data_IF_364056518632
#
_entry.id   IF_364056518632
#
_cell.length_a   1.000
_cell.length_b   1.000
_cell.length_c   1.000
_cell.angle_alpha   90.00
_cell.angle_beta   90.00
_cell.angle_gamma   90.00
#
_symmetry.space_group_name_H-M   'P 1'
#
loop_
_entity.id
_entity.type
_entity.pdbx_description
1 polymer ?
#
# COMPACT_ATOMS: atom_id res chain seq x y z
N UNK A 1 48.47 -17.77 -1.45
CA UNK A 1 47.77 -17.22 -0.44
C UNK A 1 47.46 -15.98 -0.50
N UNK A 2 46.47 -15.19 -1.20
CA UNK A 2 46.09 -14.45 -1.72
C UNK A 2 45.12 -13.19 -0.93
N UNK A 3 46.23 -12.26 -0.43
CA UNK A 3 45.89 -10.69 -0.11
C UNK A 3 44.61 -10.79 0.59
N UNK A 4 44.42 -11.51 1.93
CA UNK A 4 43.66 -11.26 3.08
C UNK A 4 43.56 -9.54 3.46
N UNK A 5 42.84 -9.07 3.42
CA UNK A 5 43.26 -7.36 4.17
C UNK A 5 43.39 -7.43 5.67
N UNK A 6 43.72 -6.93 6.27
CA UNK A 6 43.92 -6.90 7.46
C UNK A 6 42.37 -7.32 8.62
N UNK A 7 42.53 -7.76 9.77
CA UNK A 7 41.67 -8.03 10.10
C UNK A 7 40.76 -6.90 10.54
N UNK A 8 41.06 -5.76 10.61
CA UNK A 8 39.97 -4.59 11.46
C UNK A 8 39.60 -4.14 9.68
N UNK A 9 40.10 -4.22 8.76
CA UNK A 9 39.40 -3.42 7.16
C UNK A 9 38.37 -4.55 7.24
N UNK A 10 38.77 -5.98 7.05
CA UNK A 10 37.97 -6.92 6.71
C UNK A 10 36.52 -7.21 7.42
N UNK A 11 36.79 -6.75 8.81
CA UNK A 11 35.29 -6.93 9.77
C UNK A 11 34.38 -5.55 9.61
N UNK A 12 35.38 -4.66 9.18
CA UNK A 12 34.66 -3.19 9.12
C UNK A 12 33.84 -3.16 7.68
N UNK A 13 34.77 -3.73 6.51
CA UNK A 13 33.82 -4.21 5.50
C UNK A 13 32.72 -5.21 5.66
N UNK A 14 32.71 -6.33 6.14
CA UNK A 14 31.70 -7.17 6.17
C UNK A 14 31.17 -6.80 7.17
N UNK A 15 31.18 -6.02 8.16
CA UNK A 15 30.14 -5.03 9.29
C UNK A 15 29.25 -4.35 7.92
N UNK A 16 29.60 -3.47 7.51
CA UNK A 16 29.03 -2.39 6.52
C UNK A 16 28.06 -2.78 5.57
N UNK A 17 28.76 -4.29 4.99
CA UNK A 17 28.05 -4.57 3.78
C UNK A 17 26.85 -5.41 4.45
N UNK A 18 27.11 -6.32 5.32
CA UNK A 18 25.66 -6.96 6.73
C UNK A 18 25.00 -5.95 7.25
N UNK A 19 24.99 -4.74 7.22
CA UNK A 19 24.09 -3.83 7.29
C UNK A 19 23.57 -3.39 6.72
N UNK A 20 24.09 -3.08 5.43
CA UNK A 20 23.47 -2.88 4.14
C UNK A 20 22.50 -3.88 3.67
N UNK A 21 22.91 -5.14 3.97
CA UNK A 21 22.72 -6.28 3.39
C UNK A 21 21.40 -6.39 4.09
N UNK A 22 21.32 -6.18 5.15
CA UNK A 22 19.94 -6.03 6.30
C UNK A 22 19.09 -5.46 5.84
N UNK A 23 19.26 -4.20 6.01
CA UNK A 23 18.19 -3.20 5.35
C UNK A 23 17.85 -3.32 3.81
N UNK A 24 18.45 -3.78 2.76
CA UNK A 24 17.94 -4.19 1.42
C UNK A 24 17.04 -5.64 1.47
N UNK A 25 17.33 -6.54 2.76
CA UNK A 25 16.22 -7.94 2.90
C UNK A 25 14.71 -7.00 3.36
N UNK A 26 15.08 -6.31 4.51
CA UNK A 26 14.12 -5.08 5.00
C UNK A 26 12.84 -5.00 3.64
N UNK A 27 13.77 -4.03 3.17
CA UNK A 27 13.12 -3.38 2.07
C UNK A 27 12.23 -4.25 0.89
N UNK A 28 12.58 -5.43 0.95
CA UNK A 28 12.73 -6.27 -0.55
C UNK A 28 11.14 -7.22 0.91
N UNK A 29 11.35 -7.26 1.67
CA UNK A 29 10.36 -8.29 2.51
C UNK A 29 8.81 -6.94 2.48
N UNK A 30 9.35 -5.86 2.49
CA UNK A 30 8.31 -4.75 2.22
C UNK A 30 7.27 -4.39 1.69
N UNK A 31 8.26 -4.71 0.17
CA UNK A 31 8.02 -4.37 -1.23
C UNK A 31 7.42 -5.81 -1.40
N UNK A 32 7.36 -6.85 -1.22
CA UNK A 32 6.79 -8.18 -1.34
C UNK A 32 5.52 -8.07 -0.56
N UNK A 33 5.65 -7.31 0.69
CA UNK A 33 4.36 -7.53 1.66
C UNK A 33 3.29 -6.58 0.48
N UNK A 34 4.12 -5.36 -0.02
CA UNK A 34 2.80 -4.44 -0.48
C UNK A 34 2.41 -4.75 -1.85
N UNK A 35 2.98 -5.31 -2.39
CA UNK A 35 2.98 -6.35 -3.85
C UNK A 35 1.66 -7.55 -3.58
N UNK A 36 2.14 -8.32 -2.81
CA UNK A 36 0.97 -9.46 -2.30
C UNK A 36 -0.25 -8.89 -1.99
N UNK A 37 -0.14 -7.79 -0.89
CA UNK A 37 -1.47 -7.35 -0.34
C UNK A 37 -2.48 -6.74 -1.58
N UNK A 38 -1.89 -5.86 -2.81
CA UNK A 38 -2.20 -5.28 -4.15
C UNK A 38 -3.17 -6.41 -4.59
N UNK A 39 -2.49 -7.26 -5.09
CA UNK A 39 -3.03 -8.62 -5.69
C UNK A 39 -3.86 -9.31 -4.81
N UNK A 40 -3.60 -9.74 -3.71
CA UNK A 40 -4.90 -10.56 -3.62
C UNK A 40 -6.45 -9.92 -3.66
N UNK A 41 -6.37 -8.48 -3.01
CA UNK A 41 -7.00 -7.18 -3.19
C UNK A 41 -7.67 -7.19 -4.68
N UNK A 42 -6.99 -6.86 -5.43
CA UNK A 42 -7.58 -6.89 -7.10
C UNK A 42 -8.11 -7.83 -7.56
N UNK A 43 -7.49 -9.13 -7.21
CA UNK A 43 -7.85 -10.41 -8.11
C UNK A 43 -9.58 -10.59 -7.46
N UNK A 44 -9.74 -10.29 -6.02
CA UNK A 44 -10.95 -10.71 -5.67
C UNK A 44 -12.09 -9.52 -6.11
N UNK A 45 -11.77 -7.93 -6.35
CA UNK A 45 -11.94 -7.14 -6.66
C UNK A 45 -12.71 -7.13 -8.45
N UNK A 46 -11.81 -7.55 -8.97
CA UNK A 46 -12.12 -7.92 -10.22
C UNK A 46 -12.62 -8.93 -11.00
N UNK A 47 -12.53 -10.45 -10.12
CA UNK A 47 -13.41 -12.04 -9.87
C UNK A 47 -15.14 -11.33 -9.57
N UNK A 48 -15.14 -10.52 -8.73
CA UNK A 48 -16.37 -10.31 -8.00
C UNK A 48 -17.06 -9.25 -8.76
N UNK A 49 -16.32 -8.19 -9.60
CA UNK A 49 -16.64 -7.33 -10.67
C UNK A 49 -17.36 -8.23 -11.52
N UNK A 50 -16.25 -8.74 -12.20
CA UNK A 50 -16.89 -9.81 -13.11
C UNK A 50 -18.24 -10.55 -13.02
N UNK A 51 -18.32 -11.01 -12.08
CA UNK A 51 -19.05 -11.79 -12.06
C UNK A 51 -21.11 -11.02 -11.82
N UNK A 52 -20.85 -10.15 -11.25
CA UNK A 52 -21.94 -9.28 -10.94
C UNK A 52 -22.35 -8.68 -12.49
N UNK A 53 -20.89 -8.40 -13.10
CA UNK A 53 -21.62 -8.14 -14.60
C UNK A 53 -22.23 -9.04 -15.28
N UNK A 54 -21.66 -10.50 -15.15
CA UNK A 54 -22.47 -11.00 -15.88
C UNK A 54 -23.80 -11.79 -15.29
N UNK A 55 -23.92 -11.40 -14.00
CA UNK A 55 -25.54 -11.51 -13.37
C UNK A 55 -26.06 -10.56 -13.96
N UNK A 56 -25.49 -9.35 -13.93
CA UNK A 56 -26.63 -8.15 -14.56
C UNK A 56 -27.04 -8.52 -16.12
N UNK A 57 -26.23 -8.60 -16.74
CA UNK A 57 -26.88 -9.25 -18.37
C UNK A 57 -27.55 -10.52 -18.39
N UNK A 58 -27.39 -11.28 -17.45
CA UNK A 58 -28.62 -12.28 -17.43
C UNK A 58 -30.07 -11.85 -17.05
N UNK A 59 -29.95 -10.37 -15.83
CA UNK A 59 -31.52 -10.25 -15.80
C UNK A 59 -31.67 -9.31 -16.38
N UNK A 60 -31.69 -9.36 -17.94
CA UNK A 60 -32.53 -8.31 -18.54
C UNK A 60 -34.10 -7.34 -17.78
N UNK A 61 -34.63 -8.19 -17.44
CA UNK A 61 -36.07 -7.69 -16.68
C UNK A 61 -36.10 -6.52 -15.75
N UNK A 62 -35.04 -6.83 -14.56
CA UNK A 62 -35.18 -5.85 -13.53
C UNK A 62 -34.70 -4.45 -13.53
N UNK A 63 -34.11 -4.27 -14.24
CA UNK A 63 -33.56 -3.04 -14.66
C UNK A 63 -34.94 -1.84 -15.58
N UNK A 64 -35.41 -2.33 -16.08
CA UNK A 64 -37.06 -2.03 -16.60
C UNK A 64 -37.37 -0.75 -15.73
N UNK A 65 -38.14 -1.45 -13.93
CA UNK A 65 -38.19 -0.40 -13.01
C UNK A 65 -37.67 1.18 -13.10
N UNK A 66 -36.59 0.75 -12.83
CA UNK A 66 -34.98 2.03 -12.40
C UNK A 66 -35.12 2.93 -13.53
N UNK A 67 -34.95 1.83 -15.37
CA UNK A 67 -35.17 3.02 -16.36
C UNK A 67 -36.53 3.80 -16.41
N UNK A 68 -37.14 3.24 -16.25
CA UNK A 68 -39.29 4.26 -16.14
C UNK A 68 -38.86 5.19 -14.82
N UNK A 69 -38.59 4.55 -13.91
CA UNK A 69 -38.33 5.64 -13.01
C UNK A 69 -37.40 6.98 -13.10
N UNK A 70 -36.70 6.89 -13.92
CA UNK A 70 -35.28 7.80 -14.23
C UNK A 70 -36.08 8.83 -15.44
N UNK A 71 -36.25 7.84 -16.26
CA UNK A 71 -37.61 8.72 -17.14
C UNK A 71 -38.66 9.18 -17.13
N UNK A 72 -39.43 9.25 -16.08
CA UNK A 72 -40.23 9.65 -15.43
C UNK A 72 -39.81 11.23 -15.11
N UNK A 73 -38.68 10.96 -13.64
CA UNK A 73 -37.88 12.40 -13.38
C UNK A 73 -37.80 12.88 -14.61
N UNK A 74 -37.23 12.72 -16.21
CA UNK A 74 -37.19 13.90 -16.59
C UNK A 74 -37.29 14.26 -17.83
N UNK A 75 -38.92 13.42 -17.75
CA UNK A 75 -40.22 13.73 -18.61
C UNK A 75 -40.75 14.79 -17.82
N UNK A 76 -40.57 15.13 -16.32
CA UNK A 76 -41.78 15.84 -15.68
C UNK A 76 -40.78 16.15 -14.32
N UNK A 77 -40.09 17.65 -15.34
CA UNK A 77 -38.80 17.79 -14.48
C UNK A 77 -39.48 18.57 -13.04
N UNK A 78 -40.73 19.43 -13.68
CA UNK A 78 -41.30 20.10 -12.14
C UNK A 78 -42.66 19.79 -11.52
N UNK A 79 -43.21 18.37 -11.71
CA UNK A 79 -43.88 17.85 -11.15
C UNK A 79 -44.11 17.59 -10.05
N UNK A 80 -44.94 16.94 -9.18
CA UNK A 80 -45.15 16.81 -7.95
C UNK A 80 -44.42 15.39 -7.51
N UNK A 81 -43.53 14.83 -6.95
CA UNK A 81 -43.07 13.87 -7.09
C UNK A 81 -43.99 12.40 -6.59
N UNK A 82 -44.63 12.89 -6.38
CA UNK A 82 -46.04 11.70 -5.69
C UNK A 82 -47.13 11.94 -6.47
N UNK A 83 -47.37 12.53 -7.81
CA UNK A 83 -47.86 12.71 -8.83
C UNK A 83 -47.82 11.82 -9.94
N UNK A 84 -46.22 12.20 -10.33
CA UNK A 84 -45.25 11.55 -11.13
C UNK A 84 -44.86 10.27 -11.15
N UNK A 85 -43.97 10.02 -9.92
CA UNK A 85 -43.53 8.85 -9.59
C UNK A 85 -44.63 7.64 -8.98
N UNK A 86 -45.05 7.88 -8.05
CA UNK A 86 -45.98 6.58 -6.95
C UNK A 86 -47.07 6.01 -8.51
N UNK A 87 -47.82 6.21 -9.30
CA UNK A 87 -48.59 5.87 -10.06
C UNK A 87 -47.76 5.04 -11.18
N UNK A 88 -46.47 4.86 -11.67
CA UNK A 88 -45.25 4.10 -12.20
C UNK A 88 -44.38 3.21 -11.72
N UNK A 89 -44.09 3.19 -10.04
CA UNK A 89 -43.56 2.44 -8.92
C UNK A 89 -44.49 3.23 -7.69
N UNK A 90 -45.00 1.62 -7.08
CA UNK A 90 -45.66 2.12 -5.31
C UNK A 90 -44.32 2.25 -4.86
N UNK A 91 -44.79 3.21 -3.48
CA UNK A 91 -43.80 3.26 -2.21
C UNK A 91 -43.04 2.15 -1.96
N UNK A 92 -43.88 1.13 -1.60
CA UNK A 92 -43.33 -0.53 -1.60
C UNK A 92 -42.11 -1.03 -2.71
N UNK A 93 -42.56 -0.36 -3.70
CA UNK A 93 -42.08 -1.51 -4.78
C UNK A 93 -40.80 -0.90 -4.70
N UNK A 94 -40.59 0.88 -3.86
CA UNK A 94 -39.43 1.59 -4.03
C UNK A 94 -38.60 1.08 -2.93
N UNK A 95 -39.26 0.83 -1.65
CA UNK A 95 -38.68 0.12 -0.38
C UNK A 95 -37.66 -1.09 -0.67
N UNK A 96 -38.33 -1.70 -1.49
CA UNK A 96 -37.99 -3.23 -2.04
C UNK A 96 -36.89 -3.14 -2.95
N UNK A 97 -36.91 -2.14 -3.58
CA UNK A 97 -35.60 -1.91 -4.98
C UNK A 97 -34.42 -1.49 -3.62
N UNK A 98 -34.91 -0.73 -3.24
CA UNK A 98 -33.94 0.03 -2.28
C UNK A 98 -33.11 -1.01 -1.11
N UNK A 99 -34.26 -1.89 -0.57
CA UNK A 99 -33.55 -2.79 0.79
C UNK A 99 -32.88 -3.71 -0.31
N UNK A 100 -33.15 -4.30 -1.92
CA UNK A 100 -32.67 -5.12 -2.36
C UNK A 100 -31.23 -4.52 -2.94
N UNK A 101 -30.83 -3.32 -3.40
CA UNK A 101 -30.06 -2.77 -3.93
C UNK A 101 -28.58 -2.69 -2.01
N UNK A 102 -29.28 -2.52 -1.52
CA UNK A 102 -28.62 -2.20 0.23
C UNK A 102 -27.63 -3.72 0.20
N UNK A 103 -28.70 -4.74 -0.27
CA UNK A 103 -28.88 -6.00 0.68
C UNK A 103 -27.51 -6.61 -0.63
N UNK A 104 -27.84 -6.28 -1.63
CA UNK A 104 -26.75 -6.69 -3.19
C UNK A 104 -25.47 -5.79 -2.88
N UNK A 105 -25.26 -4.90 -2.00
CA UNK A 105 -24.28 -3.96 -1.94
C UNK A 105 -23.25 -4.75 -0.70
N UNK A 106 -24.05 -4.91 0.01
CA UNK A 106 -23.40 -5.99 1.50
C UNK A 106 -22.51 -7.38 1.16
N UNK A 107 -23.85 -8.19 0.01
CA UNK A 107 -23.63 -9.03 -0.54
C UNK A 107 -22.50 -9.05 -1.34
N UNK A 108 -22.07 -8.05 -2.50
CA UNK A 108 -20.98 -7.50 -3.14
C UNK A 108 -19.96 -7.75 -2.08
N UNK A 109 -19.83 -6.76 -1.09
CA UNK A 109 -18.66 -5.92 -0.47
C UNK A 109 -18.32 -7.84 0.43
N UNK A 110 -19.41 -8.52 1.01
CA UNK A 110 -18.76 -9.90 2.05
C UNK A 110 -18.61 -11.13 0.48
N UNK A 111 -18.60 -11.48 -0.71
CA UNK A 111 -18.26 -11.81 -1.63
C UNK A 111 -17.02 -11.79 -2.16
N UNK A 112 -16.37 -10.55 -1.97
CA UNK A 112 -15.11 -9.49 -1.82
C UNK A 112 -14.46 -10.05 -0.74
N UNK A 113 -15.01 -9.51 0.38
CA UNK A 113 -14.05 -10.44 1.57
C UNK A 113 -13.92 -11.86 1.38
N UNK A 114 -14.86 -12.89 1.29
CA UNK A 114 -15.00 -14.32 1.38
C UNK A 114 -13.76 -14.70 0.21
N UNK A 115 -13.72 -13.86 -0.98
CA UNK A 115 -12.29 -14.54 -1.87
C UNK A 115 -10.96 -13.86 -0.95
N UNK A 116 -11.23 -12.76 -1.11
CA UNK A 116 -9.97 -12.44 -0.15
C UNK A 116 -9.33 -13.31 0.77
N UNK A 117 -10.15 -13.58 1.79
CA UNK A 117 -10.31 -14.29 2.75
C UNK A 117 -9.70 -16.30 2.01
N UNK A 118 -10.41 -16.78 1.63
CA UNK A 118 -10.30 -17.52 0.72
C UNK A 118 -8.59 -17.86 0.28
N UNK A 119 -8.26 -16.58 -0.85
CA UNK A 119 -7.07 -16.46 -0.85
C UNK A 119 -5.85 -16.59 -0.09
N UNK A 120 -6.30 -15.39 1.16
CA UNK A 120 -5.01 -15.22 1.78
C UNK A 120 -5.21 -16.26 3.10
N UNK A 121 -5.85 -16.94 3.61
CA UNK A 121 -5.73 -18.38 4.13
C UNK A 121 -4.83 -19.15 4.55
N UNK A 122 -4.57 -19.61 3.24
CA UNK A 122 -3.31 -20.49 3.15
C UNK A 122 -1.78 -20.00 3.52
N UNK A 123 -0.62 -20.18 2.07
CA UNK A 123 0.22 -19.99 2.16
C UNK A 123 0.56 -18.51 2.61
N UNK A 124 -0.10 -17.53 2.05
CA UNK A 124 0.07 -15.79 1.99
C UNK A 124 -0.21 -15.19 3.49
N UNK A 125 -1.15 -16.05 4.67
CA UNK A 125 -0.87 -15.76 6.07
C UNK A 125 0.35 -16.25 6.58
N UNK A 126 1.01 -17.40 6.65
CA UNK A 126 1.91 -17.81 6.96
C UNK A 126 2.85 -17.27 7.04
N UNK A 127 3.30 -16.46 5.26
CA UNK A 127 4.41 -15.73 4.98
C UNK A 127 3.97 -14.13 5.72
N UNK A 128 2.65 -13.66 5.53
CA UNK A 128 2.58 -12.72 6.29
C UNK A 128 2.78 -12.06 7.54
N UNK A 129 2.15 -13.36 8.65
CA UNK A 129 2.72 -13.60 9.86
C UNK A 129 4.36 -13.38 9.92
N UNK A 130 4.84 -14.48 9.39
CA UNK A 130 6.24 -13.78 9.68
C UNK A 130 7.08 -12.92 9.38
N UNK A 131 6.36 -12.17 8.44
CA UNK A 131 6.67 -11.00 7.61
C UNK A 131 6.36 -10.19 9.39
N UNK A 132 5.39 -9.74 9.29
CA UNK A 132 4.52 -9.56 10.47
C UNK A 132 5.82 -9.47 12.46
N UNK A 133 6.04 -10.64 12.57
CA UNK A 133 6.39 -11.14 13.62
C UNK A 133 8.64 -10.28 13.55
N UNK A 134 8.55 -10.82 12.38
CA UNK A 134 10.10 -10.38 12.12
C UNK A 134 10.66 -9.20 11.92
N UNK A 135 9.33 -8.01 11.57
CA UNK A 135 10.08 -7.01 10.85
C UNK A 135 9.51 -6.23 11.97
N UNK A 136 10.44 -5.30 12.98
CA UNK A 136 9.62 -3.99 14.00
C UNK A 136 9.00 -2.70 13.28
N UNK A 137 7.67 -2.86 13.24
CA UNK A 137 6.86 -1.34 12.99
C UNK A 137 6.50 -0.45 14.10
N UNK A 138 7.02 0.66 13.80
CA UNK A 138 6.79 1.69 14.89
C UNK A 138 6.01 2.96 13.61
N UNK A 139 5.68 3.87 14.38
CA UNK A 139 5.03 5.32 14.17
C UNK A 139 5.35 6.57 14.96
N UNK A 140 5.61 7.09 14.82
CA UNK A 140 5.36 8.61 15.58
C UNK A 140 4.36 9.52 15.64
N UNK A 141 3.37 9.33 14.54
CA UNK A 141 1.70 9.86 14.53
C UNK A 141 0.95 8.72 15.39
N UNK A 142 0.01 9.69 16.52
CA UNK A 142 -1.14 8.67 17.08
C UNK A 142 -1.87 8.29 16.07
N UNK A 143 -2.11 8.53 15.60
CA UNK A 143 -3.22 8.49 14.17
C UNK A 143 -3.01 7.38 13.59
N UNK A 144 -1.56 6.93 13.49
CA UNK A 144 -1.25 5.38 13.02
C UNK A 144 -0.78 4.33 14.04
N UNK A 145 -1.36 4.22 15.49
CA UNK A 145 -0.92 3.51 16.15
C UNK A 145 -1.68 2.43 16.72
N UNK A 146 -3.11 2.04 16.37
CA UNK A 146 -4.52 1.64 16.37
C UNK A 146 -3.40 0.53 15.05
N UNK A 147 -2.79 0.35 14.64
CA UNK A 147 -2.06 -0.32 13.54
C UNK A 147 -1.03 -0.89 13.98
N UNK A 148 -0.40 -0.34 14.50
CA UNK A 148 0.54 -0.86 15.49
C UNK A 148 0.23 -2.12 16.24
N UNK A 149 -0.93 -1.42 17.35
CA UNK A 149 -1.72 -2.25 18.52
C UNK A 149 -2.07 -3.38 17.32
N UNK A 150 -2.85 -3.08 16.20
CA UNK A 150 -3.57 -4.68 15.51
C UNK A 150 -2.57 -5.28 15.09
N UNK A 151 -0.84 -5.22 14.50
CA UNK A 151 0.04 -5.93 14.20
C UNK A 151 0.51 -6.85 15.55
N UNK A 152 0.65 -5.76 16.58
CA UNK A 152 0.78 -7.10 17.98
C UNK A 152 -0.52 -7.59 18.94
N UNK A 153 -2.03 -7.17 18.27
CA UNK A 153 -2.90 -8.35 18.72
C UNK A 153 -2.53 -9.77 17.42
N UNK A 154 -2.18 -9.53 16.36
CA UNK A 154 -1.96 -10.17 15.25
C UNK A 154 -0.91 -11.24 15.57
N UNK A 155 0.27 -10.96 16.43
CA UNK A 155 1.61 -11.94 17.23
C UNK A 155 1.16 -12.52 18.05
N UNK A 156 0.10 -12.28 19.24
CA UNK A 156 -0.40 -12.73 20.26
C UNK A 156 -1.57 -14.32 19.83
N UNK A 157 -2.06 -13.61 18.95
CA UNK A 157 -2.87 -15.12 18.05
C UNK A 157 -1.85 -15.76 16.94
N UNK A 158 -0.79 -15.57 16.64
CA UNK A 158 0.21 -16.84 16.13
C UNK A 158 -0.40 -18.29 15.71
N UNK A 159 -0.32 -18.58 17.53
CA UNK A 159 -0.42 -19.99 17.41
C UNK A 159 -1.78 -20.73 17.57
N UNK A 160 -2.54 -19.34 18.05
CA UNK A 160 -4.48 -19.62 18.08
C UNK A 160 -4.78 -19.91 16.47
N UNK A 161 -5.59 -21.14 17.21
CA UNK A 161 -6.94 -21.91 15.48
C UNK A 161 -8.15 -21.12 15.50
N UNK A 162 -8.46 -19.90 16.50
CA UNK A 162 -9.73 -19.38 16.66
C UNK A 162 -10.08 -18.56 15.72
N UNK A 163 -11.77 -18.91 15.23
CA UNK A 163 -12.02 -18.19 14.49
C UNK A 163 -12.00 -16.14 14.57
N UNK A 164 -12.34 -16.58 15.92
CA UNK A 164 -12.55 -14.98 16.42
C UNK A 164 -12.08 -14.47 17.50
N UNK A 165 -11.64 -13.14 17.10
CA UNK A 165 -10.89 -12.97 18.84
C UNK A 165 -11.75 -12.96 20.16
N UNK A 166 -11.10 -12.80 21.03
CA UNK A 166 -11.70 -13.34 22.51
C UNK A 166 -12.33 -11.56 22.58
N UNK A 167 -14.19 -11.95 23.56
CA UNK A 167 -14.74 -10.81 23.87
C UNK A 167 -14.04 -9.96 24.65
N UNK A 168 -13.08 -10.18 25.38
CA UNK A 168 -12.42 -9.18 26.15
C UNK A 168 -11.06 -8.55 25.86
N UNK A 169 -10.39 -8.87 24.73
CA UNK A 169 -9.94 -8.04 23.79
C UNK A 169 -9.80 -6.74 23.52
N UNK A 170 -9.16 -5.69 23.34
CA UNK A 170 -9.45 -5.04 22.61
C UNK A 170 -8.33 -4.82 21.47
N UNK A 171 -9.48 -4.74 20.65
CA UNK A 171 -9.76 -4.61 19.02
C UNK A 171 -9.22 -3.40 18.57
N UNK A 172 -8.59 -2.81 17.67
CA UNK A 172 -8.80 -1.54 17.14
C UNK A 172 -9.16 -1.38 15.92
N UNK A 173 -10.36 -1.19 16.32
CA UNK A 173 -11.32 -1.12 14.91
C UNK A 173 -11.04 0.20 14.04
N UNK A 174 -10.94 1.42 14.37
CA UNK A 174 -10.41 2.73 14.29
C UNK A 174 -9.60 3.13 13.64
N UNK A 175 -9.37 3.85 12.59
CA UNK A 175 -7.70 3.67 12.34
C UNK A 175 -7.36 2.45 11.49
N UNK A 176 -8.15 1.59 11.66
CA UNK A 176 -7.36 -0.05 10.65
C UNK A 176 -8.37 -0.64 9.72
N UNK A 177 -9.79 -0.68 10.51
CA UNK A 177 -10.82 -1.08 9.36
C UNK A 177 -11.51 0.25 8.84
N UNK A 178 -11.47 0.30 7.55
CA UNK A 178 -12.33 1.68 6.31
C UNK A 178 -13.70 1.12 6.70
N UNK A 179 -14.57 2.22 6.90
CA UNK A 179 -15.81 2.37 7.26
C UNK A 179 -16.81 1.31 6.48
N UNK A 180 -16.14 1.31 5.27
CA UNK A 180 -17.14 0.50 4.27
C UNK A 180 -16.78 -1.08 4.53
N UNK A 181 -15.90 -1.34 5.52
CA UNK A 181 -16.11 -3.17 5.35
C UNK A 181 -16.41 -3.49 7.06
N UNK A 182 -16.78 -2.36 7.95
CA UNK A 182 -17.04 -2.81 9.47
C UNK A 182 -18.25 -3.45 9.34
N UNK A 183 -18.99 -3.48 8.52
CA UNK A 183 -19.99 -4.20 8.18
C UNK A 183 -19.87 -5.89 7.86
N UNK A 184 -18.86 -6.39 7.62
CA UNK A 184 -18.30 -7.18 7.09
C UNK A 184 -17.50 -8.26 7.69
N UNK A 185 -17.23 -7.43 8.79
CA UNK A 185 -15.66 -7.59 9.33
C UNK A 185 -16.17 -7.83 10.83
N UNK A 186 -17.12 -7.10 11.13
CA UNK A 186 -17.79 -7.27 12.61
C UNK A 186 -19.19 -8.26 12.65
N UNK A 187 -19.04 -9.30 13.08
CA UNK A 187 -20.27 -10.03 12.94
C UNK A 187 -21.11 -10.15 14.25
N UNK A 188 -22.57 -9.80 14.17
CA UNK A 188 -23.33 -9.62 14.93
C UNK A 188 -23.85 -11.64 15.67
N UNK A 189 -23.67 -12.41 16.75
CA UNK A 189 -23.89 -13.40 16.82
C UNK A 189 -25.34 -13.53 17.44
N UNK A 190 -25.96 -14.82 17.26
CA UNK A 190 -27.47 -14.48 18.12
C UNK A 190 -27.75 -14.30 19.08
N UNK A 191 -27.00 -13.52 19.85
CA UNK A 191 -27.02 -13.38 20.95
C UNK A 191 -26.81 -12.16 20.97
N UNK A 192 -26.27 -11.38 19.99
CA UNK A 192 -26.20 -9.75 19.92
C UNK A 192 -25.21 -9.34 20.00
N UNK A 193 -24.03 -10.06 20.56
CA UNK A 193 -22.66 -9.92 20.52
C UNK A 193 -21.99 -9.52 19.59
N UNK A 194 -21.36 -8.79 19.61
CA UNK A 194 -20.31 -8.33 18.17
C UNK A 194 -19.01 -9.50 18.51
N UNK A 195 -18.83 -9.73 17.52
CA UNK A 195 -17.78 -10.95 17.03
C UNK A 195 -16.56 -10.26 16.13
N UNK A 196 -15.58 -9.97 16.20
CA UNK A 196 -14.50 -9.90 14.72
C UNK A 196 -14.10 -11.22 14.14
N UNK A 197 -13.93 -11.14 13.05
CA UNK A 197 -13.48 -12.45 12.33
C UNK A 197 -12.14 -12.01 12.75
N UNK A 198 -11.36 -13.23 12.81
CA UNK A 198 -9.81 -12.84 12.92
C UNK A 198 -9.11 -12.69 11.63
N UNK A 199 -9.52 -13.57 10.57
CA UNK A 199 -8.68 -13.90 9.16
C UNK A 199 -9.17 -12.34 8.71
N UNK A 200 -10.56 -11.63 8.97
CA UNK A 200 -10.81 -10.77 7.83
C UNK A 200 -10.21 -9.25 8.69
N UNK A 201 -9.79 -9.61 9.76
CA UNK A 201 -9.55 -8.64 10.98
C UNK A 201 -7.68 -8.33 9.93
N UNK A 202 -7.18 -9.44 10.06
CA UNK A 202 -5.88 -9.65 9.70
C UNK A 202 -5.55 -9.24 7.85
N UNK A 203 -6.73 -9.20 7.04
CA UNK A 203 -6.82 -8.82 5.95
C UNK A 203 -7.25 -6.96 5.89
N UNK A 204 -7.71 -6.58 6.68
CA UNK A 204 -7.93 -5.23 7.55
C UNK A 204 -6.66 -4.55 7.70
N UNK A 205 -5.70 -5.04 8.17
CA UNK A 205 -5.05 -4.60 8.98
C UNK A 205 -3.33 -4.87 7.63
N UNK A 206 -3.63 -5.74 7.21
CA UNK A 206 -1.98 -5.35 6.17
C UNK A 206 -2.74 -4.97 4.74
N UNK A 207 -3.82 -4.83 4.89
CA UNK A 207 -4.78 -3.28 4.12
C UNK A 207 -4.32 -2.21 4.31
N UNK A 208 -4.10 -2.16 5.09
CA UNK A 208 -4.04 -0.62 6.35
C UNK A 208 -2.40 0.06 6.16
N UNK A 209 -1.65 -1.28 6.52
CA UNK A 209 -0.46 -1.32 6.36
C UNK A 209 0.30 -0.97 5.16
N UNK A 210 -0.26 -1.55 3.93
CA UNK A 210 0.26 -1.60 2.80
C UNK A 210 0.67 -0.40 2.47
N UNK A 211 -0.22 0.70 2.65
CA UNK A 211 0.61 2.28 2.08
C UNK A 211 1.52 2.77 2.91
N UNK A 212 1.32 2.63 4.10
CA UNK A 212 1.83 3.60 5.31
C UNK A 212 3.54 3.56 5.14
N UNK A 213 4.22 2.45 5.53
CA UNK A 213 5.60 2.94 5.19
C UNK A 213 6.30 3.32 3.64
N UNK A 214 5.36 3.66 2.36
CA UNK A 214 5.60 4.90 1.29
C UNK A 214 5.56 5.73 2.01
N UNK A 215 4.54 6.25 2.55
CA UNK A 215 4.31 7.64 3.29
C UNK A 215 5.18 7.97 4.39
N UNK A 216 5.88 7.20 4.86
CA UNK A 216 6.86 7.29 6.38
C UNK A 216 6.11 7.39 7.31
N UNK A 217 4.46 7.49 7.30
CA UNK A 217 3.41 7.24 8.49
C UNK A 217 3.85 6.34 9.36
N UNK A 218 4.25 4.77 8.95
CA UNK A 218 4.76 4.09 9.20
C UNK A 218 6.17 3.57 9.02
N UNK A 219 6.71 3.12 9.87
CA UNK A 219 8.53 3.11 9.57
C UNK A 219 8.65 1.63 10.26
N UNK A 220 10.04 1.19 9.57
CA UNK A 220 10.73 -0.44 10.02
C UNK A 220 11.93 0.60 10.63
N UNK A 221 12.17 -0.50 11.78
CA UNK A 221 13.18 -0.89 12.29
C UNK A 221 14.05 -1.30 11.43
N UNK A 222 15.56 -0.64 11.52
CA UNK A 222 16.75 -1.51 10.17
C UNK A 222 16.57 -1.23 9.30
N UNK A 223 15.58 -0.67 8.40
CA UNK A 223 15.21 -0.71 7.02
C UNK A 223 16.12 1.19 6.93
N UNK A 224 16.46 1.39 5.26
CA UNK A 224 16.92 2.73 5.28
C UNK A 224 15.97 3.63 4.62
N UNK A 225 15.38 2.59 3.50
CA UNK A 225 14.01 3.27 2.51
C UNK A 225 12.96 3.53 3.90
N UNK A 226 12.48 2.95 4.25
CA UNK A 226 11.61 2.41 5.24
C UNK A 226 11.62 3.28 6.65
N UNK A 227 12.96 3.54 7.08
CA UNK A 227 13.77 4.49 7.97
C UNK A 227 12.75 5.40 8.74
N UNK A 228 12.55 5.81 10.28
CA UNK A 228 11.93 6.96 11.08
C UNK A 228 12.24 7.69 10.07
N UNK A 229 10.97 8.77 9.93
CA UNK A 229 11.28 9.83 9.27
C UNK A 229 11.89 11.12 10.16
N UNK A 230 11.87 10.96 11.07
CA UNK A 230 12.26 12.64 11.77
C UNK A 230 14.13 11.80 11.97
N UNK A 231 14.33 10.50 11.52
CA UNK A 231 15.87 10.35 11.59
C UNK A 231 16.66 11.46 10.11
N UNK A 232 15.62 11.79 9.16
CA UNK A 232 15.95 12.47 8.41
C UNK A 232 16.08 14.08 8.65
N UNK A 233 15.45 14.33 9.33
CA UNK A 233 15.96 15.96 9.81
C UNK A 233 16.85 15.91 10.83
N UNK A 234 17.07 17.48 11.00
CA UNK A 234 17.95 17.87 11.98
C UNK A 234 18.01 17.31 13.30
N UNK A 235 18.20 17.34 14.34
CA UNK A 235 17.62 16.89 15.61
C UNK A 235 18.11 17.88 16.43
N UNK A 236 18.73 18.63 16.36
CA UNK A 236 19.42 20.06 17.08
C UNK A 236 18.65 21.70 16.22
N UNK A 237 17.32 20.96 15.80
CA UNK A 237 16.33 22.15 14.99
C UNK A 237 15.96 23.25 15.94
N UNK A 238 15.08 22.85 17.20
CA UNK A 238 14.87 23.53 18.07
C UNK A 238 15.51 24.73 18.65
N UNK A 239 17.28 24.13 18.78
CA UNK A 239 18.44 24.56 19.37
C UNK A 239 18.95 25.97 18.19
N UNK A 240 18.51 24.99 16.98
CA UNK A 240 19.80 26.17 16.05
C UNK A 240 18.65 26.63 14.74
N UNK A 241 17.15 26.83 15.05
CA UNK A 241 16.04 27.15 14.58
C UNK A 241 16.49 28.18 13.77
N UNK A 242 17.14 29.45 14.57
CA UNK A 242 17.23 31.21 13.72
C UNK A 242 18.49 30.94 12.79
N UNK A 243 19.44 29.85 13.13
CA UNK A 243 20.31 29.44 11.80
C UNK A 243 20.26 28.94 10.74
N UNK A 244 19.69 28.14 11.11
CA UNK A 244 17.77 26.97 10.15
C UNK A 244 17.66 27.84 9.15
N UNK A 245 16.70 28.94 9.61
CA UNK A 245 16.23 29.99 8.19
C UNK A 245 16.98 30.90 8.20
N UNK A 246 17.92 31.33 8.79
CA UNK A 246 18.80 32.43 7.55
C UNK A 246 19.53 31.21 6.73
N UNK A 247 20.18 30.47 6.76
CA UNK A 247 20.67 29.46 6.00
C UNK A 247 19.47 29.26 4.80
N UNK A 248 18.52 28.80 4.94
CA UNK A 248 17.95 28.91 3.96
C UNK A 248 17.06 29.90 3.28
N UNK A 249 17.51 31.09 3.54
CA UNK A 249 16.95 32.43 3.48
C UNK A 249 15.21 33.09 3.51
N UNK A 250 15.11 31.78 4.49
CA UNK A 250 13.05 32.34 5.16
C UNK A 250 13.08 32.58 6.26
N UNK A 251 12.10 33.50 6.46
CA UNK A 251 11.72 34.26 7.55
C UNK A 251 11.00 33.61 8.72
N UNK A 252 11.75 33.97 9.93
CA UNK A 252 11.27 33.26 10.93
C UNK A 252 9.83 33.39 11.39
N UNK A 253 9.27 34.35 10.64
CA UNK A 253 7.79 34.91 11.29
C UNK A 253 6.98 34.26 9.74
N UNK A 254 5.76 33.48 10.38
CA UNK A 254 5.00 32.66 9.26
C UNK A 254 4.09 33.22 8.55
N UNK A 255 4.07 34.46 8.99
CA UNK A 255 3.01 35.49 8.14
C UNK A 255 3.35 35.98 6.97
N UNK A 256 4.90 36.61 7.04
CA UNK A 256 5.61 37.03 6.14
C UNK A 256 5.62 36.22 5.05
N UNK A 257 6.08 34.83 5.41
CA UNK A 257 6.39 33.44 4.71
C UNK A 257 4.92 33.08 3.46
N UNK A 258 3.61 33.03 3.93
CA UNK A 258 2.50 32.54 3.83
C UNK A 258 2.08 33.87 3.02
N UNK A 259 2.38 34.76 2.99
CA UNK A 259 2.06 35.58 2.33
C UNK A 259 2.44 35.94 0.78
N UNK A 260 4.08 35.72 0.72
CA UNK A 260 5.09 35.75 -0.05
C UNK A 260 4.43 34.50 -1.00
N UNK A 261 4.22 33.24 -0.55
CA UNK A 261 3.75 32.33 -1.36
C UNK A 261 2.58 32.39 -1.68
N UNK A 262 1.40 32.83 -1.18
CA UNK A 262 0.43 33.74 -1.87
C UNK A 262 0.14 34.29 -2.66
N UNK A 263 1.27 35.24 -2.56
CA UNK A 263 1.76 36.40 -3.75
C UNK A 263 2.27 35.66 -5.26
N UNK A 264 3.25 34.83 -4.83
CA UNK A 264 4.40 33.99 -5.82
C UNK A 264 2.82 33.46 -6.70
N UNK A 265 2.12 32.35 -6.01
CA UNK A 265 1.24 31.76 -6.39
C UNK A 265 0.07 32.49 -7.32
N UNK A 266 -0.46 33.56 -7.28
CA UNK A 266 -1.09 34.72 -7.48
C UNK A 266 -0.74 34.67 -8.91
N UNK A 267 0.67 35.23 -8.87
CA UNK A 267 1.45 35.85 -10.43
C UNK A 267 1.72 34.79 -10.68
N UNK A 268 2.53 33.90 -10.40
CA UNK A 268 2.62 32.54 -11.50
C UNK A 268 1.53 32.04 -11.82
N UNK A 269 0.03 31.65 -11.16
CA UNK A 269 -1.20 31.72 -12.27
C UNK A 269 -1.77 32.75 -12.82
N UNK A 270 -1.23 33.86 -12.77
CA UNK A 270 -1.38 35.07 -14.48
C UNK A 270 -0.94 34.80 -15.35
N UNK A 271 1.10 34.95 -14.83
CA UNK A 271 1.15 34.48 -15.51
C UNK A 271 1.13 32.92 -16.32
N UNK A 272 0.53 32.29 -16.17
CA UNK A 272 0.22 30.43 -16.79
C UNK A 272 -0.82 30.99 -17.52
N UNK A 273 -1.87 31.99 -16.73
CA UNK A 273 -3.26 32.46 -17.79
C UNK A 273 -2.77 33.35 -18.90
N UNK A 274 -2.13 34.26 -18.81
CA UNK A 274 -1.32 34.68 -20.02
C UNK A 274 -0.80 34.68 -20.93
N UNK A 275 -0.40 33.28 -20.71
CA UNK A 275 0.70 32.39 -21.47
C UNK A 275 -0.07 31.48 -22.45
N UNK A 276 -1.58 31.34 -21.95
CA UNK A 276 -2.41 30.56 -22.46
C UNK A 276 -3.14 31.85 -23.54
N UNK A 277 -3.43 32.45 -23.00
CA UNK A 277 -4.29 34.00 -23.78
C UNK A 277 -3.86 33.90 -25.16
N UNK A 278 -2.14 34.47 -24.72
CA UNK A 278 -1.44 34.65 -25.86
C UNK A 278 -1.15 33.29 -26.92
N UNK A 279 -1.03 32.45 -26.14
CA UNK A 279 -0.53 31.27 -27.02
C UNK A 279 1.02 31.10 -26.94
N UNK A 280 1.53 31.47 -26.01
CA UNK A 280 3.27 31.73 -25.83
C UNK A 280 3.61 30.53 -25.05
N UNK A 281 2.56 30.14 -24.33
CA UNK A 281 3.56 29.08 -23.59
C UNK A 281 3.31 27.68 -24.00
N UNK A 282 4.50 27.08 -24.79
CA UNK A 282 5.03 25.98 -25.28
C UNK A 282 4.67 24.82 -24.82
N UNK A 283 4.64 24.79 -23.32
CA UNK A 283 5.11 23.69 -22.22
C UNK A 283 4.07 23.50 -21.79
N UNK A 284 2.52 23.95 -21.50
CA UNK A 284 1.40 23.84 -21.32
C UNK A 284 0.66 24.00 -22.22
N UNK A 285 -0.24 22.96 -22.52
CA UNK A 285 -1.32 22.83 -23.46
C UNK A 285 -2.77 22.23 -22.53
N UNK A 286 -3.53 23.03 -23.35
CA UNK A 286 -4.93 22.59 -22.81
C UNK A 286 -5.98 21.50 -23.97
N UNK A 287 -5.80 20.13 -23.81
CA UNK A 287 -6.44 19.55 -24.86
C UNK A 287 -7.87 19.05 -24.47
N UNK A 288 -8.72 18.35 -25.16
CA UNK A 288 -10.11 17.32 -24.68
C UNK A 288 -9.45 15.76 -25.10
N UNK A 289 -9.52 15.46 -23.83
CA UNK A 289 -9.68 13.68 -23.61
C UNK A 289 -11.16 13.75 -22.83
N UNK A 290 -12.06 12.48 -24.01
CA UNK A 290 -13.01 12.11 -23.52
C UNK A 290 -14.00 12.46 -22.87
N UNK A 291 -14.16 13.88 -23.83
CA UNK A 291 -15.22 15.33 -23.60
C UNK A 291 -15.00 15.94 -22.25
N UNK A 292 -13.60 15.84 -21.50
CA UNK A 292 -13.22 17.10 -20.60
C UNK A 292 -11.66 18.06 -21.04
N UNK A 293 -12.31 18.49 -20.14
CA UNK A 293 -10.62 19.77 -20.18
C UNK A 293 -9.90 18.91 -20.01
N UNK A 294 -8.24 18.71 -20.18
CA UNK A 294 -7.08 18.02 -20.20
C UNK A 294 -5.81 18.99 -20.09
N UNK A 295 -5.18 19.28 -18.89
CA UNK A 295 -4.10 19.81 -19.00
C UNK A 295 -2.59 18.92 -19.39
N UNK A 296 -2.37 19.38 -20.63
CA UNK A 296 -0.71 18.60 -20.45
C UNK A 296 0.23 19.52 -20.84
N UNK A 297 1.09 18.84 -19.49
CA UNK A 297 2.80 19.46 -19.04
C UNK A 297 3.51 19.16 -20.15
N UNK A 298 4.59 19.35 -20.77
CA UNK A 298 5.56 19.03 -21.05
C UNK A 298 6.74 18.52 -20.37
N UNK A 299 7.18 16.84 -20.24
CA UNK A 299 8.11 16.21 -19.40
C UNK A 299 9.41 17.24 -19.01
N UNK A 300 10.00 17.18 -17.82
CA UNK A 300 10.96 18.38 -17.84
C UNK A 300 12.42 17.41 -18.57
N UNK A 301 13.26 18.81 -19.19
CA UNK A 301 13.84 18.59 -19.98
C UNK A 301 15.22 17.52 -19.04
N UNK A 302 15.95 16.83 -19.62
CA UNK A 302 16.93 16.26 -18.67
C UNK A 302 18.39 16.87 -18.45
N UNK A 303 18.43 16.71 -17.03
CA UNK A 303 19.22 17.47 -15.96
C UNK A 303 20.68 16.84 -16.88
N UNK A 304 21.58 18.22 -17.12
CA UNK A 304 23.17 17.65 -17.62
C UNK A 304 23.26 16.85 -16.40
N UNK A 305 24.56 15.62 -17.15
CA UNK A 305 25.27 14.92 -16.36
C UNK A 305 25.94 15.83 -15.37
N UNK A 306 26.23 15.44 -14.24
CA UNK A 306 27.39 15.97 -13.38
C UNK A 306 29.10 15.88 -14.10
N UNK A 307 29.69 16.96 -13.81
CA UNK A 307 30.97 17.13 -14.37
C UNK A 307 32.29 15.24 -14.10
N UNK A 308 31.50 14.89 -13.19
CA UNK A 308 32.73 13.95 -12.15
C UNK A 308 32.30 12.84 -12.31
N UNK A 309 31.04 12.66 -12.84
CA UNK A 309 29.83 11.45 -12.89
C UNK A 309 31.13 10.24 -14.01
N UNK A 310 31.13 10.94 -15.13
CA UNK A 310 31.86 9.73 -16.01
C UNK A 310 33.18 9.64 -15.26
N UNK A 311 34.04 10.83 -15.04
CA UNK A 311 35.84 10.14 -13.67
C UNK A 311 34.93 8.87 -12.72
N UNK A 312 34.34 9.19 -12.03
CA UNK A 312 34.01 8.14 -10.65
C UNK A 312 33.65 6.80 -11.46
N UNK A 313 33.02 6.77 -12.15
CA UNK A 313 32.45 5.37 -13.17
C UNK A 313 34.03 4.85 -13.49
N UNK A 314 34.58 5.69 -14.15
CA UNK A 314 36.13 5.18 -14.53
C UNK A 314 37.63 4.63 -13.48
N UNK A 315 37.14 5.41 -12.57
CA UNK A 315 37.96 5.20 -11.29
C UNK A 315 37.31 4.06 -10.51
N UNK A 316 36.23 3.57 -10.65
CA UNK A 316 35.34 2.45 -9.90
C UNK A 316 35.72 0.75 -10.99
N UNK A 317 35.72 1.21 -11.99
CA UNK A 317 35.84 0.33 -13.00
C UNK A 317 37.45 0.47 -13.10
N UNK A 318 38.14 0.77 -12.67
CA UNK A 318 39.50 0.67 -12.61
C UNK A 318 40.05 -0.03 -11.34
N UNK A 319 39.28 0.40 -10.15
CA UNK A 319 39.56 -0.02 -9.05
C UNK A 319 38.96 -1.75 -8.77
N UNK A 320 37.47 -1.40 -9.39
CA UNK A 320 37.16 -3.25 -9.42
C UNK A 320 36.61 -3.41 -10.89
N UNK A 321 37.74 -4.70 -11.11
CA UNK A 321 37.80 -4.77 -12.79
C UNK A 321 35.87 -5.26 -13.13
N UNK A 322 35.88 -5.65 -14.37
CA UNK A 322 34.68 -6.25 -14.59
C UNK A 322 34.96 -7.54 -14.41
N UNK A 323 34.20 -7.77 -13.31
CA UNK A 323 34.44 -9.42 -12.38
C UNK A 323 33.32 -9.97 -13.29
N UNK A 324 33.38 -11.28 -14.13
CA UNK A 324 32.28 -11.79 -14.35
C UNK A 324 31.51 -12.53 -13.40
N UNK A 325 30.25 -12.29 -13.31
CA UNK A 325 29.54 -12.83 -11.97
C UNK A 325 29.24 -14.05 -12.22
N UNK A 326 29.83 -15.12 -12.58
CA UNK A 326 29.63 -16.26 -12.79
C UNK A 326 30.69 -16.83 -12.39
N UNK A 327 32.48 -15.87 -12.38
CA UNK A 327 33.33 -16.34 -11.89
C UNK A 327 32.87 -16.08 -10.29
N UNK A 328 32.56 -14.48 -10.07
CA UNK A 328 32.30 -14.58 -8.52
C UNK A 328 31.65 -15.76 -7.75
N UNK A 329 30.33 -15.76 -8.16
CA UNK A 329 29.70 -16.93 -7.68
C UNK A 329 30.67 -18.62 -7.61
N UNK A 330 31.18 -18.43 -8.57
CA UNK A 330 31.93 -19.77 -8.70
C UNK A 330 32.84 -19.71 -7.14
N UNK A 331 33.82 -18.48 -7.03
CA UNK A 331 34.78 -18.58 -6.57
C UNK A 331 33.94 -18.29 -4.89
N UNK A 332 33.00 -17.74 -4.66
CA UNK A 332 32.36 -17.58 -3.47
C UNK A 332 31.71 -19.16 -3.56
N UNK A 333 31.11 -19.65 -3.82
CA UNK A 333 30.80 -21.00 -3.75
C UNK A 333 32.23 -21.71 -3.63
N UNK A 334 33.34 -22.09 -4.12
CA UNK A 334 34.33 -22.69 -3.63
C UNK A 334 34.69 -22.25 -2.70
N UNK A 335 34.93 -21.16 -2.08
CA UNK A 335 34.92 -20.64 -0.19
C UNK A 335 33.86 -21.17 0.49
N UNK A 336 33.00 -21.23 0.50
CA UNK A 336 31.54 -20.35 1.27
C UNK A 336 30.67 -21.97 1.15
N UNK A 337 30.88 -23.17 -0.06
CA UNK A 337 29.65 -23.79 -0.31
C UNK A 337 28.13 -23.49 -0.04
N UNK A 338 27.98 -22.78 -0.16
CA UNK A 338 26.84 -22.12 -0.35
C UNK A 338 25.54 -22.74 -1.16
N UNK A 339 26.07 -23.09 -2.07
CA UNK A 339 25.12 -23.64 -2.92
C UNK A 339 24.37 -24.88 -1.97
N UNK A 340 25.19 -26.03 -1.40
CA UNK A 340 25.28 -26.97 -0.85
C UNK A 340 23.69 -27.05 0.22
N UNK A 341 23.04 -25.44 0.30
CA UNK A 341 22.27 -25.34 1.47
C UNK A 341 20.78 -24.82 0.49
N UNK A 342 21.43 -24.45 -1.06
CA UNK A 342 20.23 -24.87 -1.76
C UNK A 342 19.30 -25.93 -2.11
N UNK A 343 18.94 -26.56 -1.31
CA UNK A 343 17.64 -27.12 -1.28
C UNK A 343 16.44 -27.15 -2.50
N UNK A 344 16.32 -28.08 -3.46
CA UNK A 344 15.53 -27.85 -4.42
C UNK A 344 14.10 -28.31 -3.85
N UNK A 345 13.35 -27.51 -4.64
CA UNK A 345 11.44 -27.86 -3.99
C UNK A 345 11.24 -29.90 -4.05
N UNK A 346 11.94 -30.32 -4.70
CA UNK A 346 11.70 -31.54 -4.99
C UNK A 346 12.40 -32.77 -3.34
N UNK A 347 13.35 -32.06 -2.75
CA UNK A 347 13.47 -32.48 -1.87
C UNK A 347 12.89 -32.49 -0.34
N UNK A 348 11.93 -31.38 -0.49
CA UNK A 348 11.06 -31.11 0.76
C UNK A 348 10.09 -32.31 0.92
N UNK A 349 9.30 -32.95 0.36
CA UNK A 349 8.81 -33.85 -0.34
C UNK A 349 9.15 -35.22 0.63
N UNK A 350 10.93 -35.68 0.51
CA UNK A 350 11.29 -36.67 1.02
C UNK A 350 11.75 -36.91 2.50
N UNK A 351 11.51 -35.88 2.75
CA UNK A 351 11.70 -35.83 4.70
C UNK A 351 10.69 -35.89 5.71
N UNK A 352 9.18 -35.89 4.99
CA UNK A 352 8.06 -35.94 5.56
C UNK A 352 7.29 -37.72 5.68
N UNK A 353 8.16 -38.28 5.02
CA UNK A 353 7.87 -39.77 5.55
C UNK A 353 8.93 -40.64 6.92
N UNK A 354 8.63 -40.69 7.95
CA UNK A 354 9.39 -41.56 8.27
C UNK A 354 9.07 -43.31 7.75
N UNK A 355 10.15 -43.60 7.39
CA UNK A 355 10.30 -45.23 7.04
C UNK A 355 10.38 -46.10 8.29
N UNK A 356 9.24 -47.34 8.62
CA UNK A 356 9.29 -48.17 9.19
C UNK A 356 10.50 -48.88 9.73
N UNK A 357 10.97 -49.11 10.08
CA UNK A 357 12.09 -50.12 10.44
C UNK A 357 11.55 -51.57 10.40
N UNK A 358 12.47 -52.23 9.78
CA UNK A 358 12.58 -53.53 10.01
C UNK A 358 13.32 -54.25 9.55
N UNK A 359 14.19 -54.95 10.70
CA UNK A 359 14.87 -55.92 10.89
C UNK A 359 16.22 -55.85 9.85
#
# INVERSE_FOLDING_TARGET
>A
MKHLHPAPIRYTLLAILFSHQHGEVIHSLADLFDEITLKIRNKAKNTTRKEAVEELERVKGKNKHIVNLLKATVDHPEGVIQDTLFPIVSASTIRDIIQEMTKNNREYKQKIYTRMHTSYRGHYRQAFTEILINLTFRSNNQSHQPVIEAIQLIREYKESGQRYFAAKDDIPIDGVIQAKWKDVIIETDSQGIERVNRINFEIAVIQSLRTQPRYKEIWIEGADRYRNPDEDLPQDFEENKEEYFEALKVPLDVEPFIDDIKQLMKEKLFMLHQGLEDKSNEKVAISTKNNKGWIRVTPLDKQPEPPHVLRIKEEIKNRWTDINLLDLLKETDFHTGFTKHFNTTRNIRSRNHPAPFAS
#
